data_IF_323816911128
#
_entry.id   IF_323816911128
#
_cell.length_a   1.000
_cell.length_b   1.000
_cell.length_c   1.000
_cell.angle_alpha   90.00
_cell.angle_beta   90.00
_cell.angle_gamma   90.00
#
_symmetry.space_group_name_H-M   'P 1'
#
loop_
_entity.id
_entity.type
_entity.pdbx_description
1 polymer ?
#
# COMPACT_ATOMS: atom_id res chain seq x y z
N UNK A 1 2.86 -69.52 31.48
CA UNK A 1 2.98 -69.92 29.47
C UNK A 1 4.51 -69.04 29.18
N UNK A 2 5.65 -69.47 29.06
CA UNK A 2 6.90 -68.53 29.32
C UNK A 2 7.28 -67.59 27.73
N UNK A 3 7.65 -66.58 28.22
CA UNK A 3 8.10 -65.65 26.88
C UNK A 3 9.44 -65.48 27.41
N UNK A 4 10.23 -66.50 26.37
CA UNK A 4 11.50 -66.29 25.77
C UNK A 4 11.90 -65.26 25.30
N UNK A 5 12.84 -64.64 26.06
CA UNK A 5 14.10 -63.57 25.91
C UNK A 5 14.66 -64.21 24.20
N UNK A 6 14.67 -63.08 23.67
CA UNK A 6 15.99 -62.79 21.93
C UNK A 6 16.64 -61.70 22.16
N UNK A 7 17.82 -62.14 22.47
CA UNK A 7 18.81 -61.01 22.59
C UNK A 7 19.40 -60.72 21.26
N UNK A 8 19.73 -59.45 21.37
CA UNK A 8 20.92 -59.00 20.79
C UNK A 8 21.38 -58.87 18.84
N UNK A 9 21.83 -57.64 18.66
CA UNK A 9 22.43 -57.67 17.18
C UNK A 9 22.77 -56.21 17.07
N UNK A 10 24.10 -56.04 17.97
CA UNK A 10 24.88 -54.77 17.49
C UNK A 10 25.31 -54.52 15.84
N UNK A 11 24.86 -54.05 15.51
CA UNK A 11 25.71 -53.41 14.20
C UNK A 11 25.76 -51.57 13.99
N UNK A 12 26.89 -51.26 14.33
CA UNK A 12 27.52 -50.48 14.42
C UNK A 12 27.75 -49.99 12.94
N UNK A 13 27.25 -49.21 11.60
CA UNK A 13 27.50 -48.20 10.87
C UNK A 13 28.08 -47.26 10.90
N UNK A 14 28.95 -46.78 10.68
CA UNK A 14 29.32 -45.56 11.09
C UNK A 14 29.45 -45.16 9.58
N UNK A 15 28.30 -43.63 9.54
CA UNK A 15 28.16 -43.03 8.00
C UNK A 15 28.87 -41.48 8.26
N UNK A 16 30.25 -41.54 7.25
CA UNK A 16 30.77 -40.31 7.63
C UNK A 16 30.07 -39.21 6.62
N UNK A 17 29.98 -38.12 7.92
CA UNK A 17 29.19 -36.85 7.30
C UNK A 17 30.30 -36.31 6.37
N UNK A 18 30.04 -36.25 5.31
CA UNK A 18 30.47 -35.36 4.25
C UNK A 18 29.90 -33.74 3.94
N UNK A 19 30.65 -33.16 4.82
CA UNK A 19 30.38 -31.71 4.79
C UNK A 19 30.11 -30.61 3.57
N UNK A 20 28.71 -30.38 2.58
CA UNK A 20 29.15 -30.40 1.71
C UNK A 20 29.04 -28.55 2.09
N UNK A 21 29.81 -27.97 1.05
CA UNK A 21 30.23 -26.34 1.15
C UNK A 21 29.02 -25.66 0.31
N UNK A 22 27.60 -25.46 1.57
CA UNK A 22 27.09 -24.10 1.09
C UNK A 22 27.58 -23.15 0.33
N UNK A 23 27.48 -22.65 -0.95
CA UNK A 23 27.95 -21.54 -1.11
C UNK A 23 27.30 -20.34 -0.81
N UNK A 24 27.92 -19.49 -0.26
CA UNK A 24 26.64 -18.04 -0.28
C UNK A 24 26.03 -17.76 -1.68
N UNK A 25 24.92 -17.67 -2.02
CA UNK A 25 24.41 -17.06 -2.79
C UNK A 25 23.49 -15.83 -2.14
N UNK A 26 24.38 -14.49 -2.44
CA UNK A 26 23.81 -13.14 -3.11
C UNK A 26 22.98 -12.72 -2.13
N UNK A 27 23.51 -11.39 -1.70
CA UNK A 27 22.19 -10.89 -1.02
C UNK A 27 22.61 -9.24 -1.78
N UNK A 28 22.62 -9.88 -3.24
CA UNK A 28 22.54 -8.80 -4.34
C UNK A 28 21.16 -8.14 -4.30
N UNK A 29 19.90 -8.91 -4.43
CA UNK A 29 18.62 -8.63 -5.06
C UNK A 29 18.11 -7.68 -3.85
N UNK A 30 18.18 -8.20 -2.62
CA UNK A 30 17.49 -7.10 -1.81
C UNK A 30 17.98 -5.61 -1.69
N UNK A 31 19.37 -5.67 -2.45
CA UNK A 31 19.30 -4.29 -1.77
C UNK A 31 19.30 -3.23 -3.21
N UNK A 32 18.94 -4.05 -4.39
CA UNK A 32 18.21 -3.26 -5.69
C UNK A 32 16.88 -2.36 -5.36
N UNK A 33 15.93 -3.32 -4.74
CA UNK A 33 14.51 -2.84 -4.05
C UNK A 33 14.44 -1.79 -3.45
N UNK A 34 15.35 -1.88 -2.66
CA UNK A 34 15.72 -0.61 -1.41
C UNK A 34 16.20 0.67 -2.36
N UNK A 35 16.99 0.79 -3.25
CA UNK A 35 17.86 2.15 -4.14
C UNK A 35 16.92 2.30 -4.88
N UNK A 36 15.76 1.15 -5.71
CA UNK A 36 15.17 2.15 -6.36
C UNK A 36 13.68 2.61 -5.52
N UNK A 37 13.62 2.54 -4.56
CA UNK A 37 12.73 2.82 -3.38
C UNK A 37 12.80 4.26 -2.95
N UNK A 38 14.13 4.09 -2.60
CA UNK A 38 14.84 5.77 -2.11
C UNK A 38 15.38 6.87 -3.18
N UNK A 39 15.71 5.94 -4.21
CA UNK A 39 15.79 6.96 -6.23
C UNK A 39 14.45 7.81 -5.79
N UNK A 40 13.24 7.30 -6.24
CA UNK A 40 11.88 7.80 -6.13
C UNK A 40 11.82 8.80 -5.37
N UNK A 41 11.97 8.89 -3.75
CA UNK A 41 11.65 9.73 -2.98
C UNK A 41 12.24 10.66 -2.58
N UNK A 42 13.84 10.53 -3.19
CA UNK A 42 14.80 11.86 -3.69
C UNK A 42 14.49 12.84 -4.64
N UNK A 43 13.98 12.14 -5.72
CA UNK A 43 13.38 12.80 -6.82
C UNK A 43 12.12 13.32 -6.43
N UNK A 44 11.53 12.97 -5.35
CA UNK A 44 10.05 13.94 -4.99
C UNK A 44 10.62 15.45 -4.03
N UNK A 45 11.58 15.32 -3.58
CA UNK A 45 12.16 16.31 -2.55
C UNK A 45 13.15 16.94 -3.40
N UNK A 46 13.54 16.50 -4.24
CA UNK A 46 14.46 17.42 -5.40
C UNK A 46 13.18 18.68 -5.79
N UNK A 47 12.30 17.85 -6.25
CA UNK A 47 10.93 19.06 -6.83
C UNK A 47 10.76 19.92 -6.09
N UNK A 48 10.38 19.49 -4.54
CA UNK A 48 9.57 20.25 -3.94
C UNK A 48 10.78 21.40 -3.20
N UNK A 49 11.99 20.80 -3.58
CA UNK A 49 13.02 21.87 -2.80
C UNK A 49 13.48 23.03 -3.32
N UNK A 50 13.03 22.42 -4.83
CA UNK A 50 13.51 23.67 -6.47
C UNK A 50 12.30 24.50 -6.49
N UNK A 51 11.59 24.31 -6.06
CA UNK A 51 9.93 25.42 -6.15
C UNK A 51 9.95 26.23 -4.98
N UNK A 52 10.68 26.01 -3.78
CA UNK A 52 10.59 26.92 -2.30
C UNK A 52 12.02 27.87 -2.60
N UNK A 53 12.97 27.69 -3.16
CA UNK A 53 14.06 28.63 -3.81
C UNK A 53 13.80 29.97 -4.79
N UNK A 54 12.79 29.95 -5.20
CA UNK A 54 12.68 30.76 -6.32
C UNK A 54 11.32 31.86 -6.26
N UNK A 55 11.23 31.88 -5.00
CA UNK A 55 9.95 32.65 -4.58
C UNK A 55 10.67 34.33 -5.06
N UNK A 56 10.61 35.25 -4.95
CA UNK A 56 10.93 36.69 -5.00
C UNK A 56 10.45 37.22 -3.67
N UNK A 57 11.23 37.87 -3.18
CA UNK A 57 11.01 38.79 -2.24
C UNK A 57 10.25 39.60 -2.12
N UNK A 58 9.12 39.65 -1.74
CA UNK A 58 8.22 41.19 -1.81
C UNK A 58 8.56 42.14 -0.97
N UNK A 59 9.52 42.84 -1.32
CA UNK A 59 10.04 43.90 -0.01
C UNK A 59 8.79 44.96 0.07
N UNK A 60 8.07 45.00 1.21
CA UNK A 60 7.40 46.24 1.81
C UNK A 60 8.15 47.61 1.69
N UNK A 61 7.73 48.29 0.90
CA UNK A 61 8.32 49.29 1.22
C UNK A 61 6.86 50.52 1.44
N UNK A 62 7.22 51.15 3.17
CA UNK A 62 6.08 52.12 3.32
C UNK A 62 6.37 53.91 2.60
N UNK A 63 5.14 53.97 2.23
CA UNK A 63 5.24 55.20 1.97
C UNK A 63 4.85 56.42 2.80
N UNK A 64 6.23 57.92 2.90
CA UNK A 64 5.67 58.84 3.84
C UNK A 64 5.15 60.08 2.61
N UNK A 65 4.11 60.50 3.09
CA UNK A 65 3.63 61.50 2.04
C UNK A 65 4.49 63.17 2.46
N UNK A 66 5.09 63.46 1.59
CA UNK A 66 5.06 65.23 1.49
C UNK A 66 4.89 65.60 0.54
N UNK A 67 4.06 66.69 0.37
CA UNK A 67 3.36 67.08 -0.44
C UNK A 67 4.20 68.22 -1.11
N UNK A 68 4.20 69.19 -2.43
CA UNK A 68 4.24 70.42 -3.09
C UNK A 68 3.95 70.10 -4.26
N UNK A 69 3.09 71.32 -4.65
CA UNK A 69 2.33 71.85 -5.88
C UNK A 69 3.12 72.70 -6.65
N UNK A 70 3.38 72.84 -8.25
CA UNK A 70 2.99 73.87 -9.22
C UNK A 70 2.75 73.37 -10.11
N UNK A 71 1.51 73.29 -11.13
CA UNK A 71 1.72 73.44 -12.56
C UNK A 71 1.94 74.04 -13.79
N UNK A 72 2.24 73.50 -14.83
CA UNK A 72 2.21 73.90 -15.88
C UNK A 72 1.63 72.20 -17.12
N UNK A 73 1.09 72.99 -18.35
CA UNK A 73 -0.74 72.32 -18.99
C UNK A 73 0.48 71.86 -20.31
N UNK A 74 -0.53 70.69 -20.52
CA UNK A 74 -0.62 70.61 -21.57
C UNK A 74 1.00 70.17 -22.78
N UNK A 75 1.02 68.32 -22.69
CA UNK A 75 1.12 67.92 -24.19
C UNK A 75 1.42 65.72 -23.55
N UNK A 76 0.44 65.38 -22.67
CA UNK A 76 0.55 63.69 -22.65
C UNK A 76 -0.51 63.34 -22.45
N UNK A 77 -1.09 63.06 -23.57
CA UNK A 77 -2.59 62.62 -23.63
C UNK A 77 -2.23 61.20 -24.82
N UNK A 78 -1.34 61.53 -25.37
CA UNK A 78 -0.79 60.09 -26.11
C UNK A 78 -0.33 59.07 -25.77
N UNK A 79 0.61 59.58 -25.22
CA UNK A 79 1.55 58.62 -24.58
C UNK A 79 1.44 57.42 -23.34
N UNK A 80 0.53 58.40 -22.30
CA UNK A 80 -0.03 57.59 -21.04
C UNK A 80 -1.16 55.94 -21.38
N UNK A 81 -1.42 56.33 -22.58
CA UNK A 81 -2.82 55.08 -23.09
C UNK A 81 -1.84 53.84 -23.95
N UNK A 82 -0.80 53.86 -24.18
CA UNK A 82 0.43 53.20 -24.83
C UNK A 82 0.76 52.18 -24.09
N UNK A 83 1.87 53.13 -23.07
CA UNK A 83 2.66 52.67 -22.03
C UNK A 83 1.31 51.82 -20.59
N UNK A 84 0.38 51.72 -20.54
CA UNK A 84 -1.24 51.13 -20.06
C UNK A 84 -1.60 49.67 -20.71
N UNK A 85 -1.67 50.05 -22.35
CA UNK A 85 -2.25 48.75 -22.95
C UNK A 85 -1.01 47.61 -22.86
N UNK A 86 0.46 48.30 -23.22
CA UNK A 86 1.65 47.40 -22.44
C UNK A 86 2.10 46.10 -21.74
N UNK A 87 1.69 47.29 -20.70
CA UNK A 87 1.83 46.88 -18.59
C UNK A 87 0.33 45.45 -18.95
N UNK A 88 -0.27 45.85 -19.39
CA UNK A 88 -1.85 44.35 -19.09
C UNK A 88 -1.59 43.47 -20.25
N UNK A 89 -0.95 43.50 -21.43
CA UNK A 89 -0.56 42.70 -22.28
C UNK A 89 0.76 41.63 -21.46
N UNK A 90 1.58 42.40 -20.89
CA UNK A 90 2.45 41.62 -20.33
C UNK A 90 2.19 40.85 -19.15
N UNK A 91 1.18 41.00 -18.50
CA UNK A 91 0.01 40.78 -17.13
C UNK A 91 -0.65 39.66 -17.35
N UNK A 92 -1.40 39.94 -19.09
CA UNK A 92 -2.05 38.52 -19.10
C UNK A 92 -1.33 37.42 -19.46
N UNK A 93 0.12 37.66 -20.38
CA UNK A 93 0.75 37.10 -20.43
C UNK A 93 1.53 36.09 -19.10
N UNK A 94 1.96 36.89 -18.29
CA UNK A 94 2.32 36.14 -17.57
C UNK A 94 1.07 34.96 -16.90
N UNK A 95 -0.41 35.35 -16.37
CA UNK A 95 -1.13 34.88 -16.22
C UNK A 95 -1.46 33.44 -16.82
N UNK A 96 -1.17 33.39 -18.52
CA UNK A 96 -1.02 32.19 -19.16
C UNK A 96 -0.43 31.47 -19.00
N UNK A 97 1.16 32.06 -18.97
CA UNK A 97 2.25 31.32 -18.39
C UNK A 97 2.02 30.30 -17.23
N UNK A 98 1.49 31.09 -16.03
CA UNK A 98 1.09 30.40 -15.24
C UNK A 98 0.02 29.63 -15.07
N UNK A 99 -0.63 29.74 -16.20
CA UNK A 99 -1.93 28.49 -16.08
C UNK A 99 -1.18 27.44 -16.64
N UNK A 100 -0.54 27.96 -17.37
CA UNK A 100 0.14 26.33 -18.35
C UNK A 100 1.16 25.99 -17.55
N UNK A 101 1.92 26.49 -16.15
CA UNK A 101 2.73 25.70 -15.27
C UNK A 101 1.98 24.88 -14.59
N UNK A 102 0.23 25.38 -14.08
CA UNK A 102 -0.44 25.07 -12.76
C UNK A 102 -1.07 23.48 -14.24
N UNK A 103 -1.62 23.66 -15.28
CA UNK A 103 -2.09 21.99 -15.74
C UNK A 103 -0.98 21.31 -16.23
N UNK A 104 0.15 21.90 -16.18
CA UNK A 104 1.46 20.83 -16.18
C UNK A 104 1.28 19.94 -14.85
N UNK A 105 1.85 20.41 -13.82
CA UNK A 105 1.50 20.55 -12.42
C UNK A 105 0.28 19.25 -12.01
N UNK A 106 -0.71 19.87 -12.22
CA UNK A 106 -2.21 19.22 -12.18
C UNK A 106 -2.00 17.75 -12.52
N UNK A 107 -1.19 17.52 -14.11
CA UNK A 107 -1.33 16.32 -14.86
C UNK A 107 -0.41 15.34 -14.07
N UNK A 108 0.65 16.14 -13.99
CA UNK A 108 1.87 15.17 -12.71
C UNK A 108 1.02 14.97 -11.36
N UNK A 109 0.42 15.49 -10.56
CA UNK A 109 -0.17 15.25 -9.45
C UNK A 109 -0.82 14.20 -9.51
N UNK A 110 -2.11 14.03 -10.47
CA UNK A 110 -3.21 13.20 -10.82
C UNK A 110 -2.44 11.90 -11.43
N UNK A 111 -1.50 11.99 -11.70
CA UNK A 111 -0.72 10.26 -11.72
C UNK A 111 -0.43 9.88 -10.78
N UNK A 112 0.30 10.95 -10.07
CA UNK A 112 0.89 10.26 -8.46
C UNK A 112 0.02 10.00 -7.84
N UNK A 113 -1.55 10.64 -7.52
CA UNK A 113 -2.83 10.36 -7.13
C UNK A 113 -3.29 8.80 -8.05
N UNK A 114 -3.18 8.71 -9.13
CA UNK A 114 -3.87 7.41 -9.44
C UNK A 114 -2.48 6.40 -9.12
N UNK A 115 -1.65 6.25 -9.16
CA UNK A 115 -0.59 5.42 -8.51
C UNK A 115 -0.88 5.23 -6.92
N UNK A 116 -0.81 6.04 -6.32
CA UNK A 116 -0.84 6.10 -4.84
C UNK A 116 -1.88 5.73 -4.67
N UNK A 117 -3.39 5.57 -5.13
CA UNK A 117 -4.18 4.80 -5.19
C UNK A 117 -4.37 3.30 -5.31
N UNK A 118 -3.37 3.11 -6.52
CA UNK A 118 -3.43 1.65 -6.81
C UNK A 118 -2.62 1.10 -5.80
N UNK A 119 -1.41 1.77 -5.31
CA UNK A 119 -0.30 0.81 -4.41
C UNK A 119 -1.05 0.88 -3.05
N UNK A 120 -1.79 1.89 -2.49
CA UNK A 120 -2.60 1.56 -1.51
C UNK A 120 -4.00 0.65 -1.26
N UNK A 121 -4.28 0.53 -2.56
CA UNK A 121 -5.72 -0.60 -2.82
C UNK A 121 -5.46 -1.80 -2.22
N UNK A 122 -6.75 -2.02 -0.89
CA UNK A 122 -7.12 -3.70 -0.94
C UNK A 122 -7.86 -4.11 -1.25
N UNK A 123 -7.67 -4.61 -2.00
CA UNK A 123 -9.41 -5.70 -2.27
C UNK A 123 -9.95 -5.97 -0.87
N UNK A 124 -11.11 -6.25 -1.00
CA UNK A 124 -12.05 -7.21 0.31
C UNK A 124 -12.21 -8.25 -0.14
N UNK A 125 -12.04 -9.54 0.54
CA UNK A 125 -12.14 -10.99 0.55
C UNK A 125 -13.04 -11.30 0.24
N UNK A 126 -13.10 -11.90 -1.53
CA UNK A 126 -14.13 -12.69 -2.19
C UNK A 126 -14.13 -13.91 -2.33
N UNK A 127 -15.22 -14.68 -1.24
CA UNK A 127 -14.99 -15.96 -1.09
C UNK A 127 -15.26 -17.08 -2.27
N UNK A 128 -16.32 -16.36 -2.99
CA UNK A 128 -16.58 -16.72 -4.75
C UNK A 128 -15.36 -16.98 -5.47
N UNK A 129 -14.78 -15.80 -5.73
CA UNK A 129 -13.42 -15.58 -6.57
C UNK A 129 -12.17 -16.61 -5.99
N UNK A 130 -12.25 -17.39 -4.42
CA UNK A 130 -11.10 -18.05 -3.93
C UNK A 130 -11.37 -19.20 -3.97
N UNK A 131 -12.26 -19.63 -3.83
CA UNK A 131 -13.24 -21.29 -4.30
C UNK A 131 -13.00 -21.45 -5.89
N UNK A 132 -12.49 -20.73 -6.59
CA UNK A 132 -12.23 -20.68 -7.94
C UNK A 132 -10.93 -20.54 -8.52
N UNK A 133 -9.55 -20.54 -7.27
CA UNK A 133 -8.74 -20.84 -6.91
C UNK A 133 -8.04 -19.10 -8.21
N UNK A 134 -8.75 -17.83 -7.65
CA UNK A 134 -8.36 -16.36 -8.18
C UNK A 134 -7.94 -16.35 -6.66
N UNK A 135 -6.62 -16.34 -6.33
CA UNK A 135 -5.93 -15.85 -5.07
C UNK A 135 -6.24 -14.20 -4.78
N UNK A 136 -6.42 -13.33 -6.31
CA UNK A 136 -6.23 -11.69 -5.89
C UNK A 136 -6.64 -11.25 -4.91
N UNK A 137 -7.76 -11.38 -4.06
CA UNK A 137 -8.73 -11.23 -2.70
C UNK A 137 -7.95 -10.78 -2.03
N UNK A 138 -6.75 -12.15 -1.42
CA UNK A 138 -5.95 -12.41 -0.17
C UNK A 138 -5.02 -11.10 -0.37
N UNK A 139 -4.27 -10.61 -1.47
CA UNK A 139 -3.23 -9.34 -1.64
C UNK A 139 -3.07 -8.93 -0.58
N UNK A 140 -1.87 -8.89 0.35
CA UNK A 140 -1.55 -7.69 1.12
C UNK A 140 -0.92 -7.99 2.38
N UNK A 141 -0.63 -7.41 3.76
CA UNK A 141 -0.37 -7.71 4.62
C UNK A 141 -1.46 -7.94 5.59
N UNK A 142 -1.09 -9.73 6.06
CA UNK A 142 -1.82 -10.02 7.64
C UNK A 142 -0.54 -10.27 8.67
N UNK A 143 -1.27 -9.76 9.80
CA UNK A 143 -0.55 -9.60 11.26
C UNK A 143 -1.28 -10.35 12.00
N UNK A 144 -0.50 -11.17 13.22
CA UNK A 144 -1.24 -11.32 14.30
C UNK A 144 -0.89 -10.41 14.96
N UNK A 145 -1.80 -10.33 16.28
CA UNK A 145 -1.42 -9.58 17.59
C UNK A 145 -0.20 -9.33 18.16
N UNK A 146 0.16 -11.16 18.20
CA UNK A 146 1.84 -11.63 18.12
C UNK A 146 2.77 -11.07 17.61
N UNK A 147 2.50 -10.42 16.11
CA UNK A 147 3.47 -9.77 15.65
C UNK A 147 4.17 -10.90 14.22
N UNK A 148 3.36 -12.00 14.31
CA UNK A 148 3.47 -13.14 12.97
C UNK A 148 2.94 -12.15 11.52
N UNK A 149 3.39 -12.46 10.69
CA UNK A 149 3.11 -11.64 9.25
C UNK A 149 2.78 -12.84 8.29
N UNK A 150 2.46 -12.29 7.46
CA UNK A 150 2.14 -12.82 5.93
C UNK A 150 1.89 -11.26 5.27
N UNK A 151 2.83 -11.81 3.95
CA UNK A 151 2.58 -10.93 2.88
C UNK A 151 2.29 -11.81 1.33
N UNK A 152 1.01 -11.50 1.10
CA UNK A 152 0.09 -12.38 0.23
C UNK A 152 0.44 -11.40 -1.10
N UNK A 153 1.08 -11.80 -2.07
CA UNK A 153 0.85 -11.42 -3.32
C UNK A 153 -0.15 -11.62 -4.34
N UNK A 154 -0.54 -11.02 -5.35
CA UNK A 154 -1.81 -11.56 -6.19
C UNK A 154 -1.67 -13.30 -7.05
N UNK A 155 -1.12 -13.71 -6.84
CA UNK A 155 -0.03 -15.15 -7.44
C UNK A 155 -0.57 -15.86 -6.04
N UNK A 156 -0.71 -15.87 -4.96
CA UNK A 156 -0.80 -16.54 -3.68
C UNK A 156 0.08 -16.79 -3.31
N UNK A 157 1.49 -16.47 -3.68
CA UNK A 157 3.11 -16.54 -2.85
C UNK A 157 2.69 -15.98 -1.78
N UNK A 158 3.17 -16.51 -0.83
CA UNK A 158 2.82 -15.50 0.90
C UNK A 158 4.39 -15.59 1.59
N UNK A 159 5.39 -14.39 1.32
CA UNK A 159 5.96 -14.42 2.70
C UNK A 159 5.62 -14.44 3.91
N UNK A 160 5.83 -15.64 4.79
CA UNK A 160 5.69 -15.61 6.34
C UNK A 160 6.91 -15.28 7.11
N UNK A 161 6.30 -14.51 7.89
CA UNK A 161 7.54 -14.22 9.27
C UNK A 161 6.71 -14.61 10.54
N UNK A 162 7.17 -15.27 11.35
CA UNK A 162 6.60 -15.98 12.84
C UNK A 162 8.25 -16.15 13.52
N UNK A 163 7.36 -15.76 14.82
CA UNK A 163 8.46 -15.56 16.16
C UNK A 163 8.22 -16.91 16.87
N UNK A 164 9.02 -17.03 17.31
CA UNK A 164 8.89 -19.08 18.59
C UNK A 164 10.19 -18.70 19.12
N UNK A 165 10.09 -18.45 20.67
CA UNK A 165 11.28 -18.73 21.64
C UNK A 165 11.93 -16.94 21.38
N UNK A 166 11.67 -15.78 20.71
CA UNK A 166 12.17 -14.93 20.47
C UNK A 166 12.91 -14.86 19.29
N UNK A 167 13.06 -15.96 18.64
CA UNK A 167 13.43 -16.39 17.37
C UNK A 167 12.73 -16.32 16.50
N UNK A 168 13.37 -15.57 14.90
CA UNK A 168 12.45 -14.93 13.77
C UNK A 168 12.54 -16.19 12.76
N UNK A 169 11.56 -16.65 11.68
CA UNK A 169 11.65 -17.44 10.98
C UNK A 169 10.94 -16.76 9.94
N UNK A 170 11.61 -16.98 8.82
CA UNK A 170 11.22 -16.58 7.52
C UNK A 170 11.39 -17.84 6.20
N UNK A 171 10.00 -17.70 5.87
CA UNK A 171 9.68 -19.16 4.86
C UNK A 171 9.25 -18.35 3.47
N UNK A 172 8.84 -18.87 2.48
CA UNK A 172 7.86 -18.82 1.65
C UNK A 172 6.78 -19.73 1.50
N UNK A 173 5.67 -19.41 1.27
CA UNK A 173 4.75 -20.64 1.19
C UNK A 173 3.49 -20.11 -0.17
N UNK A 174 3.44 -21.19 -0.66
CA UNK A 174 2.49 -21.21 -2.26
C UNK A 174 0.97 -21.54 -1.55
N UNK A 175 -0.13 -20.76 -1.96
CA UNK A 175 -1.46 -20.63 -1.85
C UNK A 175 -2.00 -21.61 -2.83
N UNK A 176 -2.71 -22.27 -2.89
CA UNK A 176 -3.20 -23.25 -3.76
C UNK A 176 -4.66 -23.68 -3.56
N UNK A 177 -6.09 -23.54 -4.08
CA UNK A 177 -6.88 -23.75 -4.03
C UNK A 177 -7.42 -24.10 -5.37
N UNK A 178 -6.66 -24.48 -6.33
CA UNK A 178 -7.08 -25.28 -7.50
C UNK A 178 -8.18 -26.98 -7.16
N UNK A 179 -7.74 -27.24 -5.48
CA UNK A 179 -8.83 -28.32 -5.01
C UNK A 179 -9.33 -28.12 -3.68
N UNK A 180 -10.29 -26.76 -3.63
CA UNK A 180 -11.27 -26.51 -2.47
C UNK A 180 -11.83 -27.69 -2.01
N UNK A 181 -10.96 -27.73 -1.12
CA UNK A 181 -11.53 -28.24 0.51
C UNK A 181 -13.29 -28.25 0.36
N UNK A 182 -13.33 -26.88 0.12
CA UNK A 182 -15.03 -26.47 0.62
C UNK A 182 -16.00 -26.46 -0.30
N UNK A 183 -15.75 -26.90 -1.73
CA UNK A 183 -15.96 -26.53 -3.02
C UNK A 183 -17.76 -27.42 -2.92
N UNK A 184 -17.59 -28.45 -2.30
CA UNK A 184 -18.50 -29.48 -1.94
C UNK A 184 -19.17 -29.97 -0.68
N UNK A 185 -19.03 -28.89 -0.15
CA UNK A 185 -19.17 -28.54 1.32
C UNK A 185 -20.02 -27.09 1.63
N UNK A 186 -20.40 -26.13 0.52
CA UNK A 186 -20.57 -24.62 0.25
C UNK A 186 -22.23 -25.00 0.84
N UNK A 187 -23.26 -26.35 0.40
CA UNK A 187 -24.24 -26.42 1.02
C UNK A 187 -24.19 -25.98 2.39
N UNK A 188 -23.31 -26.47 2.71
CA UNK A 188 -23.34 -26.33 4.28
C UNK A 188 -23.27 -24.97 4.81
N UNK A 189 -24.29 -24.54 5.49
CA UNK A 189 -24.32 -23.47 5.86
C UNK A 189 -23.14 -22.91 6.79
N UNK A 190 -22.32 -23.76 7.20
CA UNK A 190 -21.40 -23.34 8.14
C UNK A 190 -20.01 -23.12 7.53
N UNK A 191 -20.13 -23.61 6.00
CA UNK A 191 -18.88 -22.84 5.12
C UNK A 191 -19.03 -21.88 3.84
N UNK A 192 -20.36 -21.64 3.97
CA UNK A 192 -20.65 -21.12 2.61
C UNK A 192 -20.18 -19.43 2.34
N UNK A 193 -20.45 -18.92 3.88
CA UNK A 193 -19.03 -17.47 3.90
C UNK A 193 -17.67 -17.61 4.14
N UNK A 194 -16.57 -18.83 3.95
CA UNK A 194 -15.96 -18.78 4.15
C UNK A 194 -14.73 -19.80 3.09
N UNK A 195 -13.73 -19.68 3.05
CA UNK A 195 -13.07 -20.96 2.43
C UNK A 195 -11.69 -20.85 2.92
N UNK A 196 -11.64 -22.30 2.82
CA UNK A 196 -9.84 -22.69 2.67
C UNK A 196 -8.93 -23.54 1.84
N UNK A 197 -8.11 -22.63 2.05
CA UNK A 197 -7.27 -22.95 1.07
C UNK A 197 -6.24 -23.36 1.65
N UNK A 198 -5.32 -24.29 0.58
CA UNK A 198 -3.89 -25.15 0.63
C UNK A 198 -3.10 -24.31 1.07
N UNK A 199 -2.08 -24.50 1.98
CA UNK A 199 -0.94 -23.93 1.83
C UNK A 199 0.57 -24.72 1.78
N UNK A 200 1.54 -24.65 1.44
CA UNK A 200 2.65 -25.73 1.62
C UNK A 200 3.79 -24.65 1.25
N UNK A 201 4.72 -25.08 2.06
CA UNK A 201 6.29 -24.27 1.98
C UNK A 201 6.89 -24.50 0.82
N UNK A 202 6.83 -23.66 -0.08
CA UNK A 202 7.90 -23.80 -1.52
C UNK A 202 9.13 -24.31 -1.10
N UNK A 203 9.09 -25.72 -1.80
CA UNK A 203 10.11 -26.41 -2.24
C UNK A 203 10.55 -27.62 -0.86
N UNK A 204 9.20 -27.78 -0.36
CA UNK A 204 8.93 -28.90 0.87
C UNK A 204 8.12 -29.80 0.18
N UNK A 205 8.65 -31.16 0.29
CA UNK A 205 7.67 -32.36 0.20
C UNK A 205 6.42 -32.68 1.50
N UNK A 206 6.59 -31.63 2.15
CA UNK A 206 5.97 -32.13 3.02
C UNK A 206 5.99 -30.89 4.72
N UNK A 207 4.57 -30.77 5.00
CA UNK A 207 4.56 -29.55 5.84
C UNK A 207 3.41 -29.06 5.19
N UNK A 208 2.43 -29.44 4.86
CA UNK A 208 1.48 -28.26 4.68
C UNK A 208 0.56 -28.34 5.39
N UNK A 209 -0.18 -26.84 5.29
CA UNK A 209 -1.23 -26.52 6.51
C UNK A 209 -2.40 -26.18 5.28
N UNK A 210 -3.55 -24.99 6.01
CA UNK A 210 -4.85 -24.38 5.40
C UNK A 210 -4.45 -23.18 5.95
N UNK A 211 -5.11 -21.88 5.16
CA UNK A 211 -5.36 -20.41 5.30
C UNK A 211 -6.90 -21.13 5.44
N UNK A 212 -7.72 -20.20 6.45
CA UNK A 212 -8.84 -20.40 6.13
C UNK A 212 -9.66 -18.60 5.93
N UNK A 213 -9.73 -18.39 5.05
CA UNK A 213 -10.54 -16.78 4.89
C UNK A 213 -11.57 -16.55 4.82
N UNK A 214 -11.69 -15.49 5.95
CA UNK A 214 -12.79 -15.24 6.72
C UNK A 214 -13.28 -13.50 6.22
N UNK A 215 -14.59 -12.98 5.93
CA UNK A 215 -15.18 -12.15 5.86
C UNK A 215 -15.18 -10.95 6.93
N UNK A 216 -14.98 -10.05 7.19
CA UNK A 216 -15.73 -9.04 8.06
C UNK A 216 -17.14 -9.26 8.15
N UNK A 217 -17.63 -9.42 9.44
CA UNK A 217 -19.28 -9.67 10.06
C UNK A 217 -19.08 -11.03 9.53
N UNK A 218 -18.09 -12.11 9.35
CA UNK A 218 -18.64 -13.58 9.22
C UNK A 218 -18.08 -14.24 10.76
N UNK A 219 -18.91 -15.13 11.54
CA UNK A 219 -18.21 -15.42 12.51
C UNK A 219 -18.37 -16.97 12.09
N UNK A 220 -16.94 -17.30 12.47
CA UNK A 220 -16.92 -19.10 12.17
C UNK A 220 -17.44 -20.11 13.01
N UNK A 221 -18.12 -21.04 12.85
CA UNK A 221 -19.16 -21.68 13.62
C UNK A 221 -18.33 -22.49 14.50
N UNK A 222 -18.78 -23.05 15.74
CA UNK A 222 -18.36 -23.54 16.86
C UNK A 222 -17.68 -25.09 16.30
N UNK A 223 -16.75 -25.38 16.61
CA UNK A 223 -16.44 -26.86 16.93
C UNK A 223 -17.39 -27.66 16.88
N UNK A 224 -16.83 -29.02 16.36
CA UNK A 224 -18.37 -29.89 17.05
C UNK A 224 -19.30 -30.05 18.42
N UNK A 225 -18.01 -29.74 19.48
CA UNK A 225 -18.41 -30.15 20.79
C UNK A 225 -19.19 -28.60 21.37
N UNK A 226 -19.06 -28.12 20.61
CA UNK A 226 -19.62 -26.41 21.10
C UNK A 226 -18.70 -25.22 21.85
N UNK A 227 -17.66 -26.22 22.12
CA UNK A 227 -16.81 -25.62 23.37
C UNK A 227 -15.94 -24.32 22.83
N UNK A 228 -15.24 -24.53 21.41
CA UNK A 228 -14.22 -24.24 20.91
C UNK A 228 -14.92 -22.92 19.78
N UNK A 229 -15.44 -21.38 20.12
CA UNK A 229 -15.83 -20.80 19.14
C UNK A 229 -14.94 -20.04 18.80
N UNK A 230 -15.12 -19.19 17.72
CA UNK A 230 -14.73 -17.61 17.58
C UNK A 230 -14.39 -16.88 18.35
N UNK A 231 -13.39 -16.55 18.86
CA UNK A 231 -13.63 -15.62 19.59
C UNK A 231 -12.40 -13.86 18.92
N UNK A 232 -12.42 -14.65 17.30
CA UNK A 232 -11.78 -12.85 17.01
C UNK A 232 -12.37 -11.69 16.90
N UNK A 233 -11.92 -10.64 16.28
CA UNK A 233 -12.60 -9.86 16.19
C UNK A 233 -13.37 -9.88 14.59
N UNK A 234 -14.82 -9.93 14.58
CA UNK A 234 -15.39 -10.05 13.82
C UNK A 234 -15.61 -8.85 12.89
N UNK A 235 -15.34 -7.98 12.99
CA UNK A 235 -15.83 -6.55 12.28
C UNK A 235 -14.75 -6.51 11.33
N UNK A 236 -13.32 -7.32 11.24
CA UNK A 236 -12.46 -7.28 10.32
C UNK A 236 -12.38 -8.92 9.80
N UNK A 237 -11.92 -8.20 8.48
CA UNK A 237 -11.40 -9.81 7.82
C UNK A 237 -10.06 -10.52 8.52
N UNK A 238 -9.65 -11.84 8.41
CA UNK A 238 -9.32 -12.34 8.85
C UNK A 238 -8.79 -14.14 8.19
N UNK A 239 -7.90 -14.43 8.84
CA UNK A 239 -6.86 -15.34 8.32
C UNK A 239 -6.65 -16.35 9.61
N UNK A 240 -7.05 -17.50 9.58
CA UNK A 240 -6.84 -18.66 10.63
C UNK A 240 -6.27 -19.56 9.68
N UNK A 241 -4.66 -19.93 10.52
CA UNK A 241 -3.74 -20.98 9.81
C UNK A 241 -3.90 -22.03 10.59
N UNK A 242 -3.62 -23.02 10.42
CA UNK A 242 -3.34 -24.37 10.94
C UNK A 242 -3.90 -25.73 10.30
N UNK A 243 -4.18 -27.00 10.99
CA UNK A 243 -4.08 -28.08 9.97
C UNK A 243 -5.94 -28.62 10.89
N UNK A 244 -6.31 -28.09 11.68
CA UNK A 244 -7.57 -28.35 12.23
C UNK A 244 -8.43 -27.33 12.60
N UNK A 245 -9.54 -27.44 11.86
CA UNK A 245 -10.43 -26.32 12.28
C UNK A 245 -10.54 -25.70 13.96
N UNK A 246 -10.88 -27.00 14.22
CA UNK A 246 -11.02 -26.87 16.37
C UNK A 246 -9.87 -25.94 16.79
N UNK A 247 -8.73 -26.34 16.35
CA UNK A 247 -7.76 -25.68 16.85
C UNK A 247 -7.37 -24.58 16.70
N UNK A 248 -7.98 -24.16 15.37
CA UNK A 248 -7.58 -22.84 15.06
C UNK A 248 -8.33 -21.71 16.15
N UNK A 249 -9.54 -21.88 16.53
CA UNK A 249 -10.01 -21.29 17.34
C UNK A 249 -9.62 -21.37 19.07
N UNK A 250 -8.54 -22.07 19.37
CA UNK A 250 -7.94 -22.05 20.46
C UNK A 250 -7.36 -20.98 20.38
N UNK A 251 -6.75 -20.16 19.83
CA UNK A 251 -6.13 -18.97 20.17
C UNK A 251 -6.00 -17.54 19.50
N UNK A 252 -7.26 -17.35 19.82
CA UNK A 252 -7.42 -15.59 19.17
C UNK A 252 -6.45 -14.39 18.77
N UNK A 253 -5.43 -14.88 19.70
CA UNK A 253 -3.90 -14.51 19.38
C UNK A 253 -3.47 -14.60 18.06
N UNK A 254 -3.10 -16.10 17.40
CA UNK A 254 -2.78 -16.30 16.37
C UNK A 254 -3.46 -16.35 15.22
N UNK A 255 -4.80 -15.15 15.19
CA UNK A 255 -5.63 -15.09 14.19
C UNK A 255 -4.54 -13.79 13.47
N UNK A 256 -5.04 -14.06 12.14
CA UNK A 256 -4.30 -13.40 11.22
C UNK A 256 -5.39 -11.62 10.88
N UNK A 257 -5.19 -10.78 10.91
CA UNK A 257 -5.87 -9.81 10.65
C UNK A 257 -5.40 -8.78 9.61
N UNK A 258 -6.12 -8.52 8.75
CA UNK A 258 -5.75 -7.47 7.56
C UNK A 258 -4.95 -6.15 8.07
N UNK A 259 -3.61 -5.75 7.98
CA UNK A 259 -3.11 -4.57 8.04
C UNK A 259 -3.55 -3.73 7.08
N UNK A 260 -4.26 -2.47 7.43
CA UNK A 260 -4.14 -1.15 6.99
C UNK A 260 -3.37 -0.48 6.10
N UNK A 261 -3.28 -0.32 5.00
CA UNK A 261 -2.63 0.47 4.19
C UNK A 261 -2.10 1.83 4.52
N UNK A 262 -0.94 2.44 4.83
CA UNK A 262 -0.48 3.64 5.09
C UNK A 262 -0.88 4.61 3.71
N UNK A 263 -1.99 5.22 4.39
CA UNK A 263 -2.49 6.00 3.37
C UNK A 263 -2.24 7.89 3.50
N UNK A 264 -1.16 8.01 4.25
CA UNK A 264 -0.85 9.52 4.77
C UNK A 264 -0.03 10.10 3.20
N UNK A 265 0.55 9.57 2.55
CA UNK A 265 1.07 10.26 1.20
C UNK A 265 -0.16 10.56 0.49
N UNK A 266 -1.22 9.52 0.07
CA UNK A 266 -2.15 9.66 -0.88
C UNK A 266 -2.78 11.25 0.13
N UNK A 267 -3.21 11.05 0.77
CA UNK A 267 -4.41 12.17 1.41
C UNK A 267 -3.22 13.53 1.26
N UNK A 268 -2.17 13.50 1.45
CA UNK A 268 -1.14 14.41 1.22
C UNK A 268 -1.50 15.36 -0.17
N UNK A 269 -1.00 14.15 -1.38
CA UNK A 269 -1.13 14.71 -2.72
C UNK A 269 -2.12 14.49 -3.19
N UNK A 270 -3.40 14.12 -2.76
CA UNK A 270 -5.25 14.73 -2.87
C UNK A 270 -5.08 16.22 -2.58
N UNK A 271 -4.56 16.88 -1.25
CA UNK A 271 -4.81 17.61 -0.72
C UNK A 271 -4.44 18.72 -1.63
N UNK A 272 -2.37 18.45 -2.28
CA UNK A 272 -2.03 19.54 -3.06
C UNK A 272 -2.95 19.44 -4.55
N UNK A 273 -3.24 18.56 -4.95
CA UNK A 273 -3.96 18.27 -6.29
C UNK A 273 -5.27 19.80 -6.24
N UNK A 274 -5.92 19.38 -4.98
CA UNK A 274 -6.82 20.08 -4.91
C UNK A 274 -6.71 21.40 -5.01
N UNK A 275 -5.45 21.81 -3.94
CA UNK A 275 -4.79 23.37 -4.05
C UNK A 275 -4.50 23.88 -5.55
N UNK A 276 -3.67 22.93 -6.34
CA UNK A 276 -3.51 23.37 -7.64
C UNK A 276 -4.70 23.70 -8.49
N UNK A 277 -5.58 22.62 -8.18
CA UNK A 277 -6.90 22.65 -9.30
C UNK A 277 -7.55 24.23 -8.49
N UNK A 278 -7.66 24.46 -7.33
CA UNK A 278 -8.01 25.95 -6.94
C UNK A 278 -7.47 27.24 -7.66
N UNK A 279 -5.92 27.09 -7.49
CA UNK A 279 -4.90 28.10 -8.22
C UNK A 279 -5.45 28.56 -9.42
N UNK A 280 -5.47 27.47 -10.23
CA UNK A 280 -5.62 27.17 -11.94
C UNK A 280 -7.17 27.81 -11.87
N UNK A 281 -8.40 27.58 -11.25
CA UNK A 281 -9.24 27.92 -11.49
C UNK A 281 -9.91 29.78 -11.06
N UNK A 282 -9.09 29.87 -10.08
CA UNK A 282 -8.80 31.69 -9.67
C UNK A 282 -7.75 32.49 -10.72
N UNK A 283 -7.07 31.56 -11.37
CA UNK A 283 -5.94 31.94 -12.98
C UNK A 283 -7.09 32.47 -13.69
N UNK A 284 -8.08 31.16 -13.84
CA UNK A 284 -8.40 31.61 -14.79
C UNK A 284 -10.06 32.52 -14.88
N UNK A 285 -10.71 32.71 -13.93
CA UNK A 285 -11.19 34.03 -13.30
C UNK A 285 -10.92 35.20 -13.42
N UNK A 286 -9.63 35.29 -13.10
CA UNK A 286 -8.44 36.63 -13.19
C UNK A 286 -8.34 36.91 -14.86
N UNK A 287 -8.29 36.00 -15.61
CA UNK A 287 -8.23 36.13 -17.18
C UNK A 287 -9.54 36.82 -17.73
N UNK A 288 -10.82 35.58 -17.59
CA UNK A 288 -11.80 36.49 -17.90
C UNK A 288 -12.30 37.56 -17.60
N UNK A 289 -11.94 37.93 -16.05
CA UNK A 289 -12.48 39.66 -15.90
C UNK A 289 -11.48 40.60 -16.77
N UNK A 290 -10.26 40.24 -17.16
CA UNK A 290 -9.37 41.10 -17.85
C UNK A 290 -9.98 41.09 -19.49
N UNK A 291 -10.53 39.95 -19.81
CA UNK A 291 -10.87 40.36 -21.32
C UNK A 291 -12.50 40.57 -21.35
N UNK A 292 -13.04 40.96 -20.25
CA UNK A 292 -14.32 41.42 -20.50
C UNK A 292 -14.09 42.79 -20.27
N UNK A 293 -12.99 43.72 -19.59
CA UNK A 293 -12.90 45.07 -20.13
C UNK A 293 -12.08 45.79 -20.52
N UNK A 294 -11.62 44.82 -21.83
CA UNK A 294 -11.49 45.43 -23.16
C UNK A 294 -12.25 45.34 -24.03
#
# INVERSE_FOLDING_TARGET
MDYKELKQGDKTHGRKATASKLTKASSTTKNIKMYISLALTALVIIIVASNFLNSPNLKQESNQVSSTSVTTEETTKSQETQENDKDKDEEIQKLKDRLKDLDTKISESEELVSQLRKETHVPKLDIEALRNNDLSSLKGTWRTPSGNEYVINESGEMYATSYRDGQKFEYTVELDNSYSHLKNRSSDSKFKEIESISAHTKGSVAGGFVVVAVPSGVVMQPGDDGKLTDRSNHDEERLFAGQQYEAMLLKPEDVYYRVKPDTSKLEEEEKNLAQLQADREAIKTSLETKDKKN
#
